data_IF_316453760224
#
_entry.id   IF_316453760224
#
_cell.length_a   1.000
_cell.length_b   1.000
_cell.length_c   1.000
_cell.angle_alpha   90.00
_cell.angle_beta   90.00
_cell.angle_gamma   90.00
#
_symmetry.space_group_name_H-M   'P 1'
#
loop_
_entity.id
_entity.type
_entity.pdbx_description
1 polymer ?
#
# COMPACT_ATOMS: atom_id res chain seq x y z
N UNK A 1 0.13 5.58 1.69
CA UNK A 1 0.36 3.88 2.28
C UNK A 1 -1.18 3.26 2.38
N UNK A 2 -1.17 3.02 1.26
CA UNK A 2 -2.36 1.97 1.27
C UNK A 2 -2.22 0.28 0.68
N UNK A 3 -2.66 -0.48 2.05
CA UNK A 3 -2.51 -1.90 1.82
C UNK A 3 -3.69 -2.19 1.51
N UNK A 4 -3.70 -2.87 -0.18
CA UNK A 4 -5.05 -3.40 -0.23
C UNK A 4 -4.80 -5.21 -0.04
N UNK A 5 -5.44 -5.67 0.73
CA UNK A 5 -5.56 -7.03 1.08
C UNK A 5 -6.96 -7.53 0.32
N UNK A 6 -7.41 -8.48 -0.67
CA UNK A 6 -8.54 -9.16 -1.10
C UNK A 6 -8.45 -10.55 -0.15
N UNK A 7 -9.28 -10.72 0.74
CA UNK A 7 -9.44 -11.74 1.66
C UNK A 7 -10.54 -12.47 1.37
N UNK A 8 -10.82 -13.81 1.16
CA UNK A 8 -11.78 -14.59 1.21
C UNK A 8 -12.43 -14.70 2.38
N UNK A 9 -13.72 -14.78 1.87
CA UNK A 9 -14.57 -14.22 2.99
C UNK A 9 -15.34 -15.47 3.50
N UNK A 10 -15.37 -16.75 2.36
CA UNK A 10 -16.00 -17.53 3.18
C UNK A 10 -15.77 -19.12 4.18
N UNK A 11 -14.55 -18.51 4.82
CA UNK A 11 -14.16 -19.25 5.95
C UNK A 11 -14.09 -19.79 7.29
N UNK A 12 -14.68 -18.52 8.03
CA UNK A 12 -14.92 -18.25 9.31
C UNK A 12 -16.27 -18.24 9.77
N UNK A 13 -17.15 -18.59 9.37
CA UNK A 13 -18.66 -18.61 9.76
C UNK A 13 -19.73 -19.61 10.85
N UNK A 14 -18.62 -20.80 11.37
CA UNK A 14 -19.31 -21.18 12.40
C UNK A 14 -18.58 -21.57 13.48
N UNK A 15 -18.38 -20.77 14.57
CA UNK A 15 -19.09 -20.75 15.73
C UNK A 15 -19.83 -19.62 16.71
N UNK A 16 -21.20 -19.77 16.23
CA UNK A 16 -21.64 -19.30 17.06
C UNK A 16 -22.69 -19.64 17.92
N UNK A 17 -22.31 -19.82 19.53
CA UNK A 17 -23.51 -20.29 20.21
C UNK A 17 -24.72 -19.54 20.43
N UNK A 18 -26.04 -20.52 20.28
CA UNK A 18 -26.74 -19.34 20.72
C UNK A 18 -27.11 -18.66 22.17
N UNK A 19 -26.89 -17.31 22.40
CA UNK A 19 -27.48 -16.79 23.24
C UNK A 19 -28.01 -15.27 23.24
N UNK A 20 -29.09 -15.13 23.44
CA UNK A 20 -30.44 -14.02 22.96
C UNK A 20 -29.27 -12.82 23.27
N UNK A 21 -29.64 -11.84 21.79
CA UNK A 21 -29.41 -10.58 21.53
C UNK A 21 -29.12 -9.90 19.97
N UNK A 22 -30.16 -9.98 19.47
CA UNK A 22 -29.99 -10.36 17.77
C UNK A 22 -30.00 -8.83 17.14
N UNK A 23 -29.65 -7.69 17.66
CA UNK A 23 -29.36 -6.35 17.68
C UNK A 23 -28.27 -6.02 17.78
N UNK A 24 -27.27 -6.03 18.51
CA UNK A 24 -26.32 -5.60 19.10
C UNK A 24 -25.29 -5.36 17.65
N UNK A 25 -24.41 -4.41 17.07
CA UNK A 25 -23.64 -4.34 16.41
C UNK A 25 -22.35 -4.73 16.39
N UNK A 26 -22.06 -5.36 15.41
CA UNK A 26 -20.42 -6.07 15.61
C UNK A 26 -19.18 -5.51 14.53
N UNK A 27 -18.06 -5.54 15.79
CA UNK A 27 -16.74 -4.75 14.82
C UNK A 27 -15.82 -5.43 14.86
N UNK A 28 -15.21 -5.95 13.90
CA UNK A 28 -14.00 -6.69 13.65
C UNK A 28 -12.81 -5.45 13.63
N UNK A 29 -11.62 -6.20 14.51
CA UNK A 29 -10.46 -5.16 14.87
C UNK A 29 -9.43 -6.05 14.78
N UNK A 30 -7.84 -5.97 14.29
CA UNK A 30 -6.98 -6.33 14.23
C UNK A 30 -6.72 -6.68 16.41
N UNK A 31 -6.19 -7.79 16.34
CA UNK A 31 -5.62 -8.16 17.73
C UNK A 31 -4.55 -7.51 17.75
N UNK A 32 -4.90 -6.67 19.02
CA UNK A 32 -3.02 -5.92 19.53
C UNK A 32 -3.13 -5.97 20.86
N UNK A 33 -2.27 -6.92 21.50
CA UNK A 33 -1.87 -7.09 22.93
C UNK A 33 -2.11 -6.08 23.97
N UNK A 34 -2.66 -5.91 25.02
CA UNK A 34 -2.48 -4.91 26.04
C UNK A 34 -4.13 -3.96 25.73
N UNK A 35 -4.17 -4.01 24.20
CA UNK A 35 -5.48 -3.29 23.98
C UNK A 35 -6.78 -3.81 23.51
N UNK A 36 -7.10 -5.40 23.13
CA UNK A 36 -7.55 -5.91 22.90
C UNK A 36 -8.41 -6.40 23.76
N UNK A 37 -7.86 -6.58 24.87
CA UNK A 37 -9.32 -6.93 26.02
C UNK A 37 -10.07 -5.97 26.32
N UNK A 38 -8.79 -4.97 26.71
CA UNK A 38 -9.71 -3.68 26.96
C UNK A 38 -10.74 -2.67 26.09
N UNK A 39 -10.76 -2.94 24.69
CA UNK A 39 -11.46 -2.94 23.75
C UNK A 39 -13.13 -4.01 23.56
N UNK A 40 -12.66 -4.74 23.68
CA UNK A 40 -13.54 -5.66 23.97
C UNK A 40 -14.56 -6.01 25.08
N UNK A 41 -13.64 -4.87 26.61
CA UNK A 41 -14.38 -4.75 27.91
C UNK A 41 -15.15 -3.89 27.41
N UNK A 42 -14.60 -2.52 26.63
CA UNK A 42 -15.58 -1.50 26.51
C UNK A 42 -16.67 -1.73 25.17
N UNK A 43 -16.27 -2.57 24.89
CA UNK A 43 -17.62 -3.20 23.27
C UNK A 43 -18.68 -3.59 24.43
N UNK A 44 -18.58 -4.43 25.07
CA UNK A 44 -19.55 -5.32 26.18
C UNK A 44 -20.58 -4.15 26.52
N UNK A 45 -19.85 -3.27 27.36
CA UNK A 45 -19.87 -2.17 28.31
C UNK A 45 -21.25 -1.69 27.35
N UNK A 46 -21.15 -0.68 26.15
CA UNK A 46 -21.55 -0.39 25.38
C UNK A 46 -22.56 -1.07 24.33
N UNK A 47 -22.96 -1.97 24.48
CA UNK A 47 -23.78 -3.48 23.65
C UNK A 47 -23.48 -3.75 22.36
N UNK A 48 -21.77 -3.39 21.99
CA UNK A 48 -21.31 -3.61 21.02
C UNK A 48 -20.30 -4.96 21.34
N UNK A 49 -20.74 -5.63 20.10
CA UNK A 49 -19.76 -7.18 19.82
C UNK A 49 -18.56 -7.00 19.17
N UNK A 50 -17.02 -7.09 20.24
CA UNK A 50 -15.59 -6.71 19.07
C UNK A 50 -15.19 -8.63 19.29
N UNK A 51 -14.91 -8.48 17.78
CA UNK A 51 -14.11 -9.81 17.62
C UNK A 51 -13.08 -9.35 16.79
N UNK A 52 -11.80 -10.11 17.25
CA UNK A 52 -10.42 -10.06 16.93
C UNK A 52 -10.12 -10.90 15.23
N UNK A 53 -9.66 -10.27 14.75
CA UNK A 53 -8.86 -10.80 13.58
C UNK A 53 -7.73 -11.50 14.32
N UNK A 54 -7.76 -12.58 13.71
CA UNK A 54 -6.15 -13.43 14.61
C UNK A 54 -5.35 -11.96 13.90
N UNK A 55 -4.24 -11.92 14.80
CA UNK A 55 -3.49 -11.78 14.72
C UNK A 55 -1.67 -12.08 13.48
N UNK A 56 -0.95 -11.75 12.97
CA UNK A 56 -0.21 -12.52 11.53
C UNK A 56 0.48 -13.63 13.20
N UNK A 57 0.23 -14.99 12.35
CA UNK A 57 1.03 -16.05 13.61
C UNK A 57 2.80 -15.96 13.85
N UNK A 58 3.15 -16.19 14.48
CA UNK A 58 4.95 -16.25 14.99
C UNK A 58 5.29 -16.53 13.64
N UNK A 59 5.21 -17.65 12.84
CA UNK A 59 5.57 -18.55 11.67
C UNK A 59 5.69 -16.92 10.66
N UNK A 60 4.59 -16.43 10.73
CA UNK A 60 4.61 -14.92 9.30
C UNK A 60 6.01 -14.22 9.91
N UNK A 61 5.98 -14.22 11.34
CA UNK A 61 6.73 -13.10 11.60
C UNK A 61 8.26 -12.98 11.64
N UNK A 62 8.70 -14.77 12.12
CA UNK A 62 10.19 -15.12 12.18
C UNK A 62 10.02 -15.37 10.84
N UNK A 63 9.55 -16.30 9.74
CA UNK A 63 9.63 -16.45 8.81
C UNK A 63 10.50 -15.43 7.69
N UNK A 64 11.24 -15.42 7.39
CA UNK A 64 12.27 -14.76 6.12
C UNK A 64 12.72 -15.32 5.27
N UNK A 65 11.95 -16.76 4.67
CA UNK A 65 11.95 -17.64 3.39
C UNK A 65 11.43 -17.29 2.37
N UNK A 66 10.91 -16.14 2.55
CA UNK A 66 10.10 -15.11 0.81
C UNK A 66 11.46 -14.01 0.79
N UNK A 67 11.86 -14.30 -0.15
CA UNK A 67 12.35 -13.01 -1.13
C UNK A 67 11.37 -11.68 -0.17
N UNK A 68 12.77 -10.88 0.21
CA UNK A 68 11.57 -9.32 0.03
C UNK A 68 11.89 -8.71 -0.72
N UNK A 69 11.27 -8.80 -1.87
CA UNK A 69 11.56 -7.38 -3.29
C UNK A 69 11.58 -6.28 -2.67
N UNK A 70 12.75 -5.68 -2.86
CA UNK A 70 12.66 -4.10 -2.62
C UNK A 70 11.48 -3.23 -3.43
N UNK A 71 11.55 -2.13 -2.49
CA UNK A 71 10.34 -1.45 -3.45
C UNK A 71 10.66 -1.12 -4.44
N UNK A 72 11.47 -0.89 -4.95
CA UNK A 72 11.99 -0.40 -6.60
C UNK A 72 11.44 -1.74 -7.54
N UNK A 73 12.12 -2.34 -7.03
CA UNK A 73 11.98 -3.73 -7.66
C UNK A 73 10.17 -4.69 -8.14
N UNK A 74 9.32 -3.54 -7.27
CA UNK A 74 8.08 -4.07 -6.88
C UNK A 74 7.67 -3.86 -8.65
N UNK A 75 6.53 -5.02 -8.84
CA UNK A 75 5.47 -4.37 -10.39
C UNK A 75 4.13 -4.54 -9.50
N UNK A 76 3.49 -3.97 -10.95
CA UNK A 76 1.37 -4.24 -10.07
C UNK A 76 1.30 -3.00 -9.02
N UNK A 77 2.59 -1.74 -8.94
CA UNK A 77 1.93 -0.73 -8.25
C UNK A 77 1.62 0.19 -8.42
N UNK A 78 0.80 1.06 -7.53
CA UNK A 78 0.04 2.51 -7.58
C UNK A 78 1.33 3.39 -6.71
N UNK A 79 2.02 4.04 -7.44
CA UNK A 79 3.09 5.23 -6.90
C UNK A 79 2.43 6.39 -6.95
N UNK A 80 3.01 7.42 -6.35
CA UNK A 80 2.66 8.97 -6.46
C UNK A 80 4.28 9.41 -6.52
N UNK A 81 4.12 10.64 -7.74
CA UNK A 81 5.11 11.54 -7.71
C UNK A 81 4.79 12.71 -7.55
N UNK A 82 5.31 13.40 -5.86
CA UNK A 82 5.53 15.08 -5.07
C UNK A 82 6.07 15.76 -5.99
N UNK A 83 5.79 16.50 -5.84
CA UNK A 83 6.50 17.81 -6.49
C UNK A 83 6.41 18.35 -4.78
N UNK A 84 7.13 19.88 -4.91
CA UNK A 84 7.14 20.56 -4.09
C UNK A 84 6.22 21.65 -3.66
N UNK A 85 5.29 21.67 -4.65
CA UNK A 85 3.63 22.15 -4.44
C UNK A 85 2.92 21.02 -4.23
N UNK A 86 1.38 21.60 -4.29
CA UNK A 86 0.15 20.59 -3.73
C UNK A 86 -0.16 20.07 -4.43
N UNK A 87 0.32 19.76 -5.96
CA UNK A 87 0.16 18.94 -6.81
C UNK A 87 0.99 17.59 -7.21
N UNK A 88 0.70 16.56 -7.37
CA UNK A 88 1.07 15.33 -7.18
C UNK A 88 0.57 14.36 -8.46
N UNK A 89 1.18 13.71 -8.79
CA UNK A 89 1.05 12.72 -9.87
C UNK A 89 0.45 11.36 -9.39
N UNK A 90 -0.40 10.49 -9.94
CA UNK A 90 -0.68 9.35 -9.60
C UNK A 90 -0.49 8.66 -10.77
N UNK A 91 0.15 7.53 -10.72
CA UNK A 91 0.67 6.31 -12.06
C UNK A 91 0.15 4.96 -11.29
N UNK A 92 0.00 3.93 -12.23
CA UNK A 92 0.41 2.83 -12.09
C UNK A 92 1.17 2.15 -13.08
N UNK A 93 1.58 1.02 -11.86
CA UNK A 93 2.77 0.13 -13.11
C UNK A 93 3.04 -0.87 -13.12
N UNK A 94 2.59 -1.85 -14.81
CA UNK A 94 2.87 -3.20 -14.35
C UNK A 94 4.28 -3.67 -14.48
N UNK A 95 5.45 -3.04 -14.79
CA UNK A 95 6.73 -3.08 -15.09
C UNK A 95 7.23 -2.46 -13.28
N UNK A 96 8.32 -2.99 -12.98
CA UNK A 96 8.99 -2.22 -12.00
C UNK A 96 9.05 -1.02 -11.87
N UNK A 97 8.63 -0.47 -10.43
CA UNK A 97 8.93 1.05 -10.15
C UNK A 97 10.58 1.74 -10.52
N UNK A 98 11.23 1.40 -10.73
CA UNK A 98 12.72 1.67 -10.88
C UNK A 98 12.49 1.88 -12.17
N UNK A 99 11.84 1.30 -13.06
CA UNK A 99 11.98 1.03 -14.79
C UNK A 99 11.44 2.16 -14.90
N UNK A 100 10.01 2.51 -14.17
CA UNK A 100 8.89 3.73 -14.60
C UNK A 100 9.81 4.66 -13.96
N UNK A 101 10.23 5.02 -12.74
CA UNK A 101 10.92 6.02 -12.58
C UNK A 101 12.00 6.57 -13.37
N UNK A 102 12.95 5.62 -14.23
CA UNK A 102 13.89 6.06 -15.63
C UNK A 102 12.78 6.57 -16.68
N UNK A 103 11.78 6.02 -17.33
CA UNK A 103 11.36 6.46 -18.05
C UNK A 103 10.99 7.93 -18.01
N UNK A 104 10.22 8.19 -16.58
CA UNK A 104 9.83 9.21 -16.62
C UNK A 104 10.74 10.51 -16.38
N UNK A 105 12.19 10.35 -16.14
CA UNK A 105 13.62 11.23 -15.63
C UNK A 105 13.86 11.21 -17.16
N UNK A 106 13.74 9.85 -18.42
CA UNK A 106 13.95 10.56 -19.72
C UNK A 106 13.18 11.38 -20.40
N UNK A 107 12.04 11.51 -19.99
CA UNK A 107 10.99 12.20 -20.81
C UNK A 107 11.40 13.83 -20.43
N UNK A 108 11.65 13.52 -18.82
CA UNK A 108 12.04 15.34 -18.42
C UNK A 108 13.16 15.75 -18.93
N UNK A 109 14.18 15.30 -19.39
CA UNK A 109 15.35 15.44 -19.68
C UNK A 109 15.21 15.80 -21.47
N UNK A 110 14.60 15.13 -21.63
CA UNK A 110 13.93 15.09 -23.22
C UNK A 110 13.71 16.35 -23.22
N UNK A 111 11.94 16.71 -22.61
CA UNK A 111 11.60 18.13 -22.84
C UNK A 111 12.02 19.20 -22.56
N UNK A 112 13.38 19.53 -21.74
CA UNK A 112 14.25 20.25 -21.43
C UNK A 112 15.01 20.17 -22.37
N UNK A 113 15.83 19.20 -22.58
CA UNK A 113 16.54 19.71 -24.06
C UNK A 113 15.64 20.37 -25.18
N UNK A 114 14.48 19.82 -25.71
CA UNK A 114 13.53 20.48 -26.51
C UNK A 114 13.40 21.99 -26.05
N UNK A 115 12.95 21.96 -25.34
CA UNK A 115 13.00 23.56 -24.30
C UNK A 115 14.10 24.75 -24.93
N UNK A 116 15.19 23.78 -24.75
CA UNK A 116 16.71 24.78 -25.12
C UNK A 116 16.95 25.03 -26.27
N UNK A 117 16.46 23.92 -26.89
CA UNK A 117 16.57 24.21 -28.61
C UNK A 117 15.80 24.99 -29.05
N UNK A 118 14.49 25.32 -28.62
CA UNK A 118 13.55 26.25 -28.98
C UNK A 118 13.99 27.45 -28.72
N UNK A 119 14.60 27.73 -27.57
CA UNK A 119 15.01 28.80 -26.82
C UNK A 119 16.32 29.26 -27.98
N UNK A 120 16.90 28.96 -28.79
CA UNK A 120 17.97 28.58 -29.85
C UNK A 120 19.21 28.83 -28.79
N UNK A 121 19.60 27.69 -27.94
CA UNK A 121 20.85 27.84 -27.21
C UNK A 121 21.51 25.88 -28.21
N UNK A 122 21.54 26.49 -29.36
CA UNK A 122 22.87 25.83 -29.89
C UNK A 122 23.68 25.02 -28.89
N UNK A 123 23.71 23.54 -28.89
CA UNK A 123 24.93 22.73 -28.24
C UNK A 123 25.79 22.62 -29.49
N UNK A 124 26.65 22.72 -28.91
CA UNK A 124 27.59 21.93 -30.37
C UNK A 124 27.73 20.14 -30.06
N UNK A 125 27.03 20.02 -31.40
CA UNK A 125 26.97 18.37 -31.09
C UNK A 125 28.46 18.07 -31.77
N UNK A 126 29.39 17.64 -30.86
CA UNK A 126 29.87 16.80 -31.08
C UNK A 126 30.15 15.54 -31.82
N UNK A 127 30.82 15.93 -32.97
CA UNK A 127 30.27 14.64 -34.30
C UNK A 127 31.32 13.51 -33.66
N UNK A 128 30.43 12.18 -34.53
CA UNK A 128 30.84 11.13 -34.43
C UNK A 128 32.06 10.75 -34.96
N UNK A 129 32.90 9.95 -33.92
CA UNK A 129 34.19 9.78 -34.84
C UNK A 129 34.08 8.55 -35.81
#
# INVERSE_FOLDING_TARGET
MATKQVYDVHHLMKSARPGDRSNSPVVFLPHYCDLGERLQRLGRLHGRRVYFKSSPNLRSLVRNDKIKIPFEERTAVVYEIKRCCTVFYMGETGNTLLYRFNEHKKTLYGSRTAKEELNGICRNRRDRP
#
